data_IF_740754706682
#
_entry.id   IF_740754706682
#
_cell.length_a   1.000
_cell.length_b   1.000
_cell.length_c   1.000
_cell.angle_alpha   90.00
_cell.angle_beta   90.00
_cell.angle_gamma   90.00
#
_symmetry.space_group_name_H-M   'P 1'
#
loop_
_entity.id
_entity.type
_entity.pdbx_description
1 polymer ?
#
# COMPACT_ATOMS: atom_id res chain seq x y z
N UNK A 1 11.43 -20.87 16.00
CA UNK A 1 11.37 -21.51 14.43
C UNK A 1 10.86 -20.70 13.12
N UNK A 2 11.23 -20.51 12.01
CA UNK A 2 11.09 -19.63 10.75
C UNK A 2 9.77 -19.40 10.35
N UNK A 3 9.08 -18.84 10.25
CA UNK A 3 7.46 -18.54 10.05
C UNK A 3 7.77 -18.11 8.42
N UNK A 4 6.90 -18.72 7.17
CA UNK A 4 7.05 -18.22 5.80
C UNK A 4 5.65 -17.46 5.57
N UNK A 5 5.76 -16.44 5.46
CA UNK A 5 4.84 -15.16 4.72
C UNK A 5 4.03 -15.32 3.47
N UNK A 6 3.76 -15.90 2.36
CA UNK A 6 3.33 -15.98 1.56
C UNK A 6 2.60 -14.63 0.87
N UNK A 7 3.34 -13.58 0.60
CA UNK A 7 2.50 -11.98 0.43
C UNK A 7 1.45 -11.46 -0.72
N UNK A 8 0.96 -10.57 -0.28
CA UNK A 8 0.15 -10.46 -1.08
C UNK A 8 1.21 -9.57 -2.74
N UNK A 9 -0.03 -9.35 -4.10
CA UNK A 9 1.43 -9.19 -5.01
C UNK A 9 0.93 -7.30 -4.68
N UNK A 10 -0.44 -6.74 -4.63
CA UNK A 10 -0.33 -5.14 -4.31
C UNK A 10 0.51 -4.43 -3.03
N UNK A 11 1.04 -3.46 -3.83
CA UNK A 11 1.51 -2.45 -2.47
C UNK A 11 0.97 -2.33 -1.62
N UNK A 12 -0.60 -1.81 -1.72
CA UNK A 12 -1.26 -1.50 -0.51
C UNK A 12 -1.74 -2.84 0.46
N UNK A 13 -1.79 -3.96 -0.54
CA UNK A 13 -1.69 -5.08 0.39
C UNK A 13 -0.71 -5.68 1.26
N UNK A 14 0.25 -5.25 0.26
CA UNK A 14 1.32 -5.72 1.48
C UNK A 14 1.68 -5.21 2.33
N UNK A 15 1.52 -3.85 2.87
CA UNK A 15 1.55 -2.95 3.71
C UNK A 15 0.68 -3.37 5.01
N UNK A 16 -0.68 -3.50 4.35
CA UNK A 16 -2.05 -4.11 4.97
C UNK A 16 -1.60 -5.26 5.98
N UNK A 17 -0.88 -6.61 5.07
CA UNK A 17 0.12 -7.60 5.78
C UNK A 17 0.62 -7.37 6.45
N UNK A 18 1.05 -6.20 6.78
CA UNK A 18 2.49 -5.67 7.94
C UNK A 18 1.42 -6.04 9.58
N UNK A 19 0.17 -5.37 9.46
CA UNK A 19 -0.89 -6.20 10.86
C UNK A 19 -0.13 -7.55 11.06
N UNK A 20 -0.28 -7.83 10.03
CA UNK A 20 -0.34 -9.64 10.98
C UNK A 20 1.18 -9.95 11.08
N UNK A 21 2.10 -9.72 10.62
CA UNK A 21 3.71 -9.74 10.85
C UNK A 21 3.66 -8.88 11.97
N UNK A 22 3.77 -8.15 12.25
CA UNK A 22 3.64 -7.09 13.75
C UNK A 22 3.33 -7.77 14.70
N UNK A 23 1.94 -8.63 14.61
CA UNK A 23 1.07 -9.69 15.58
C UNK A 23 2.08 -10.47 15.55
N UNK A 24 2.21 -11.07 14.90
CA UNK A 24 3.23 -12.83 15.12
C UNK A 24 4.91 -12.73 15.76
N UNK A 25 5.27 -11.54 15.32
CA UNK A 25 6.44 -10.60 16.39
C UNK A 25 6.52 -10.51 17.68
N UNK A 26 5.11 -9.67 17.93
CA UNK A 26 4.71 -9.27 19.10
C UNK A 26 4.44 -10.55 19.93
N UNK A 27 4.02 -12.05 19.61
CA UNK A 27 3.54 -12.64 20.56
C UNK A 27 4.62 -13.89 20.05
N UNK A 28 6.00 -13.30 19.41
CA UNK A 28 7.09 -14.63 19.20
C UNK A 28 8.31 -13.54 18.75
N UNK A 29 8.72 -13.30 19.35
CA UNK A 29 10.13 -11.84 19.01
C UNK A 29 10.57 -12.51 18.54
N UNK A 30 11.40 -13.53 18.72
CA UNK A 30 12.61 -14.41 18.40
C UNK A 30 12.08 -15.05 16.96
N UNK A 31 11.05 -15.73 16.75
CA UNK A 31 11.08 -16.33 15.70
C UNK A 31 10.98 -15.82 14.36
N UNK A 32 11.82 -16.03 13.18
CA UNK A 32 11.95 -15.16 11.91
C UNK A 32 11.58 -15.37 11.34
N UNK A 33 10.65 -14.25 10.52
CA UNK A 33 9.69 -14.04 9.72
C UNK A 33 10.55 -13.79 8.45
N UNK A 34 9.63 -14.69 7.43
CA UNK A 34 10.53 -14.85 5.54
C UNK A 34 9.94 -14.67 5.18
N UNK A 35 9.31 -13.20 4.00
CA UNK A 35 7.96 -12.69 2.93
C UNK A 35 8.71 -13.84 1.95
N UNK A 36 7.64 -14.10 1.37
CA UNK A 36 7.61 -14.60 -0.02
C UNK A 36 6.95 -13.79 -1.05
N UNK A 37 7.52 -13.15 -2.32
CA UNK A 37 6.64 -11.93 -2.94
C UNK A 37 7.32 -12.03 -3.93
N UNK A 38 6.42 -11.78 -5.05
CA UNK A 38 6.86 -10.94 -6.51
C UNK A 38 8.44 -9.67 -6.38
N UNK A 39 8.84 -9.62 -7.36
CA UNK A 39 9.80 -8.55 -7.42
C UNK A 39 8.95 -7.49 -6.18
N UNK A 40 8.03 -6.68 -7.16
CA UNK A 40 7.65 -5.20 -6.83
C UNK A 40 7.04 -5.22 -6.17
N UNK A 41 6.30 -6.31 -5.02
CA UNK A 41 5.27 -6.00 -3.95
C UNK A 41 6.67 -6.06 -2.73
N UNK A 42 7.90 -6.70 -2.76
CA UNK A 42 8.89 -7.74 -2.04
C UNK A 42 9.53 -6.36 -1.65
N UNK A 43 9.94 -5.39 -2.41
CA UNK A 43 10.88 -4.06 -2.11
C UNK A 43 10.12 -3.25 -0.99
N UNK A 44 8.67 -3.67 -0.80
CA UNK A 44 7.94 -2.79 0.05
C UNK A 44 8.23 -3.62 1.22
N UNK A 45 8.31 -4.97 1.52
CA UNK A 45 8.72 -6.11 2.71
C UNK A 45 9.87 -5.82 3.22
N UNK A 46 10.90 -5.27 1.82
CA UNK A 46 12.16 -5.00 2.59
C UNK A 46 12.18 -4.26 3.82
N UNK A 47 11.18 -2.42 3.61
CA UNK A 47 11.15 -1.74 4.46
C UNK A 47 10.50 -2.08 5.67
N UNK A 48 9.57 -3.26 6.16
CA UNK A 48 9.25 -3.41 7.33
C UNK A 48 10.08 -3.84 8.28
N UNK A 49 10.10 -3.31 9.49
CA UNK A 49 10.81 -3.27 10.72
C UNK A 49 11.15 -5.23 11.06
N UNK A 50 9.65 -5.61 10.96
CA UNK A 50 9.97 -7.35 11.31
C UNK A 50 9.92 -8.16 10.43
N UNK A 51 10.08 -7.98 9.26
CA UNK A 51 10.61 -9.13 8.21
C UNK A 51 12.21 -9.37 8.49
N UNK A 52 12.29 -10.63 9.26
CA UNK A 52 14.26 -10.90 8.79
C UNK A 52 14.55 -11.30 7.50
N UNK A 53 13.53 -11.50 6.79
CA UNK A 53 14.13 -11.83 5.49
C UNK A 53 13.17 -11.69 4.39
N UNK A 54 13.81 -11.66 2.84
CA UNK A 54 12.63 -11.58 1.82
C UNK A 54 13.23 -12.53 1.05
N UNK A 55 12.09 -13.51 -0.10
CA UNK A 55 12.46 -14.28 -0.69
C UNK A 55 11.52 -14.06 -2.22
N UNK A 56 12.43 -13.69 -3.08
CA UNK A 56 11.68 -13.22 -4.31
C UNK A 56 11.09 -14.26 -4.92
N UNK A 57 10.33 -14.16 -5.56
CA UNK A 57 9.05 -15.25 -6.41
C UNK A 57 9.27 -15.07 -7.64
N UNK A 58 10.50 -16.04 -8.11
CA UNK A 58 11.01 -16.02 -9.88
C UNK A 58 9.58 -15.46 -10.96
N UNK A 59 8.69 -15.42 -10.65
CA UNK A 59 7.65 -15.99 -11.82
C UNK A 59 6.70 -14.77 -11.45
N UNK A 60 6.25 -15.12 -13.20
CA UNK A 60 5.55 -13.78 -13.48
C UNK A 60 4.38 -13.76 -13.37
N UNK A 61 2.87 -12.95 -13.30
CA UNK A 61 1.54 -13.03 -13.30
C UNK A 61 1.07 -13.79 -14.09
N UNK A 62 -0.03 -14.69 -13.67
CA UNK A 62 -0.59 -15.87 -14.75
C UNK A 62 -0.15 -16.89 -15.12
N UNK A 63 1.36 -17.37 -15.10
CA UNK A 63 2.15 -18.21 -14.69
C UNK A 63 2.31 -19.00 -13.93
N UNK A 64 1.95 -20.82 -14.43
CA UNK A 64 1.53 -21.60 -13.32
C UNK A 64 2.99 -22.00 -13.01
N UNK A 65 4.11 -22.51 -14.38
CA UNK A 65 5.68 -23.29 -14.02
C UNK A 65 5.39 -24.19 -13.35
N UNK A 66 5.09 -25.19 -12.69
CA UNK A 66 4.57 -25.84 -11.72
C UNK A 66 6.03 -27.28 -11.62
N UNK A 67 7.44 -26.86 -12.80
CA UNK A 67 8.44 -27.67 -12.32
C UNK A 67 9.25 -27.17 -11.83
N UNK A 68 9.32 -25.70 -11.87
CA UNK A 68 9.63 -24.41 -11.24
C UNK A 68 9.56 -24.06 -9.92
N UNK A 69 8.33 -23.77 -10.25
CA UNK A 69 7.51 -23.95 -8.81
C UNK A 69 8.16 -25.67 -8.00
N UNK A 70 8.28 -26.18 -8.58
CA UNK A 70 9.16 -27.93 -7.50
C UNK A 70 10.21 -27.37 -6.75
N UNK A 71 11.17 -27.20 -8.15
CA UNK A 71 12.81 -26.87 -8.13
C UNK A 71 12.82 -25.69 -6.25
N UNK A 72 12.07 -24.90 -6.74
CA UNK A 72 12.32 -23.69 -5.83
C UNK A 72 11.11 -24.04 -4.67
N UNK A 73 10.66 -24.86 -4.52
CA UNK A 73 9.90 -25.69 -3.38
C UNK A 73 11.18 -26.05 -2.60
N UNK A 74 11.78 -27.24 -3.19
CA UNK A 74 12.71 -28.17 -2.61
C UNK A 74 13.72 -27.03 -2.23
N UNK A 75 14.28 -26.04 -2.65
CA UNK A 75 15.30 -25.37 -1.77
C UNK A 75 14.79 -24.18 -1.03
N UNK A 76 13.61 -23.93 -0.62
CA UNK A 76 12.42 -23.61 0.75
C UNK A 76 13.08 -24.63 1.99
N UNK A 77 12.83 -26.28 1.09
CA UNK A 77 12.70 -27.16 2.67
C UNK A 77 14.04 -26.87 3.07
N UNK A 78 15.00 -26.75 2.93
CA UNK A 78 16.50 -26.21 4.01
C UNK A 78 15.98 -25.28 5.17
N UNK A 79 15.06 -24.03 5.02
CA UNK A 79 14.75 -23.26 5.53
C UNK A 79 13.99 -24.01 6.98
N UNK A 80 13.49 -25.27 7.24
CA UNK A 80 13.02 -25.63 7.56
C UNK A 80 11.35 -25.53 8.42
N UNK A 81 11.09 -24.20 7.41
CA UNK A 81 9.47 -23.80 7.98
C UNK A 81 8.60 -24.55 8.84
N UNK A 82 8.09 -24.15 9.77
CA UNK A 82 7.10 -25.03 10.66
C UNK A 82 5.58 -24.56 10.02
N UNK A 83 5.46 -23.43 9.95
CA UNK A 83 4.20 -23.03 9.00
C UNK A 83 4.51 -21.79 8.03
N UNK A 84 3.66 -21.84 7.61
CA UNK A 84 3.06 -20.89 5.93
C UNK A 84 1.88 -20.03 6.65
N UNK A 85 1.88 -18.39 6.21
CA UNK A 85 0.89 -17.84 6.30
C UNK A 85 0.49 -17.60 4.17
N UNK A 86 -0.77 -17.81 3.90
CA UNK A 86 -0.98 -17.56 2.29
C UNK A 86 -1.68 -16.95 2.13
N UNK A 87 -1.69 -15.21 1.84
CA UNK A 87 -2.58 -14.35 2.15
C UNK A 87 -3.13 -13.82 0.90
N UNK A 88 -2.97 -13.93 -0.12
CA UNK A 88 -3.20 -14.44 -1.45
C UNK A 88 -3.84 -15.59 -2.08
N UNK A 89 -5.63 -15.46 -2.18
CA UNK A 89 -6.46 -16.31 -2.39
C UNK A 89 -6.39 -17.72 -3.25
N UNK A 90 -5.01 -17.39 -4.25
CA UNK A 90 -5.40 -18.02 -5.45
C UNK A 90 -4.51 -19.31 -4.90
N UNK A 91 -4.92 -20.44 -6.14
CA UNK A 91 -4.62 -22.13 -5.97
C UNK A 91 -3.23 -21.66 -5.91
N UNK A 92 -1.84 -20.99 -6.91
CA UNK A 92 -0.86 -20.68 -7.25
C UNK A 92 -0.26 -20.70 -6.18
N UNK A 93 -0.87 -19.97 -5.48
CA UNK A 93 -0.53 -19.25 -4.28
C UNK A 93 0.14 -20.47 -3.10
N UNK A 94 -0.97 -21.05 -2.81
CA UNK A 94 -0.58 -22.63 -2.19
C UNK A 94 0.25 -23.78 -2.36
N UNK A 95 1.00 -23.60 -3.59
CA UNK A 95 1.86 -24.88 -4.34
C UNK A 95 3.30 -24.55 -3.59
N UNK A 96 3.57 -23.72 -3.45
CA UNK A 96 5.42 -23.40 -2.93
C UNK A 96 5.12 -24.29 -1.90
N UNK A 97 4.47 -23.46 -0.69
CA UNK A 97 4.22 -23.98 0.46
C UNK A 97 4.00 -25.40 0.35
N UNK A 98 3.18 -26.23 -0.41
CA UNK A 98 2.36 -27.36 -0.23
C UNK A 98 3.83 -28.18 -0.70
N UNK A 99 4.61 -28.29 -1.94
CA UNK A 99 5.30 -28.91 -2.49
C UNK A 99 6.86 -28.80 -1.35
N UNK A 100 6.94 -26.90 -0.44
CA UNK A 100 7.80 -27.28 0.36
C UNK A 100 7.81 -28.45 1.34
N UNK A 101 6.54 -29.25 1.56
CA UNK A 101 6.21 -29.66 2.96
C UNK A 101 6.03 -28.98 4.22
N UNK A 102 5.84 -27.64 4.28
CA UNK A 102 5.29 -26.86 5.34
C UNK A 102 4.57 -27.41 6.23
N UNK A 103 4.14 -28.20 7.27
CA UNK A 103 3.17 -28.94 8.13
C UNK A 103 1.85 -27.99 7.96
N UNK A 104 2.17 -26.99 8.57
CA UNK A 104 1.32 -26.18 9.07
C UNK A 104 0.57 -24.84 7.65
N UNK A 105 -0.20 -24.95 6.89
CA UNK A 105 -0.51 -23.86 6.17
C UNK A 105 -1.52 -23.39 5.82
N UNK A 106 -2.07 -21.92 6.08
CA UNK A 106 -2.59 -21.23 7.17
C UNK A 106 -3.47 -20.42 6.02
N UNK A 107 -4.48 -20.09 5.41
CA UNK A 107 -5.42 -19.31 4.45
C UNK A 107 -6.94 -19.06 4.27
N UNK A 108 -7.15 -18.16 4.16
CA UNK A 108 -8.75 -18.28 3.65
C UNK A 108 -8.72 -19.25 2.51
N UNK A 109 -10.69 -19.72 2.48
CA UNK A 109 -10.89 -20.72 1.24
C UNK A 109 -10.66 -19.67 0.37
N UNK A 110 -10.46 -20.20 -1.08
CA UNK A 110 -10.45 -19.37 -2.01
C UNK A 110 -10.60 -20.40 -3.52
N UNK A 111 -9.91 -20.08 -4.68
CA UNK A 111 -9.56 -21.04 -5.39
C UNK A 111 -9.00 -22.66 -5.35
N UNK A 112 -9.71 -23.55 -5.70
CA UNK A 112 -9.86 -25.03 -5.32
C UNK A 112 -8.53 -25.65 -4.71
N UNK A 113 -7.83 -24.94 -3.48
CA UNK A 113 -6.98 -25.60 -2.37
C UNK A 113 -7.40 -26.32 -1.21
N UNK A 114 -8.28 -26.51 -1.42
CA UNK A 114 -8.45 -27.32 -0.15
C UNK A 114 -7.64 -28.17 -0.06
N UNK A 115 -6.61 -28.91 -0.62
CA UNK A 115 -6.06 -30.13 -0.13
C UNK A 115 -4.37 -29.70 0.25
N UNK A 116 -4.59 -28.12 -0.33
CA UNK A 116 -3.05 -27.53 -0.58
C UNK A 116 -3.03 -26.39 0.95
N UNK A 117 -3.99 -26.50 1.67
CA UNK A 117 -4.14 -25.81 3.23
C UNK A 117 -4.31 -26.93 4.06
N UNK A 118 -3.63 -27.03 5.22
CA UNK A 118 -3.92 -27.63 6.62
C UNK A 118 -4.27 -27.14 7.49
N UNK A 119 -4.32 -25.86 7.26
CA UNK A 119 -5.16 -24.88 8.42
C UNK A 119 -6.37 -24.14 7.38
N UNK A 120 -7.07 -24.57 6.43
CA UNK A 120 -7.80 -23.40 5.62
C UNK A 120 -8.96 -23.09 6.44
N UNK A 121 -9.40 -21.88 6.59
CA UNK A 121 -10.49 -21.14 6.84
C UNK A 121 -11.54 -20.64 6.06
N UNK A 122 -12.78 -20.57 6.62
CA UNK A 122 -13.79 -19.80 5.65
C UNK A 122 -13.76 -18.42 6.33
N UNK A 123 -13.82 -16.95 5.32
CA UNK A 123 -14.04 -15.73 5.54
C UNK A 123 -15.54 -15.36 5.74
N UNK A 124 -15.70 -14.71 7.13
CA UNK A 124 -17.02 -13.88 6.91
C UNK A 124 -16.72 -12.56 6.99
N UNK A 125 -16.78 -11.90 5.70
CA UNK A 125 -16.26 -10.42 5.49
C UNK A 125 -17.68 -9.22 6.63
N UNK A 126 -18.57 -9.76 6.76
CA UNK A 126 -19.24 -8.61 7.47
C UNK A 126 -18.31 -9.12 9.08
N UNK A 127 -17.81 -9.99 9.03
CA UNK A 127 -16.58 -9.94 10.66
C UNK A 127 -15.47 -8.83 10.43
N UNK A 128 -14.63 -9.05 9.42
CA UNK A 128 -14.06 -8.51 8.89
C UNK A 128 -14.02 -7.65 7.65
N UNK A 129 -14.15 -6.67 8.53
CA UNK A 129 -14.77 -5.35 7.12
C UNK A 129 -13.01 -4.58 6.72
N UNK A 130 -12.42 -4.55 7.32
CA UNK A 130 -11.01 -3.90 6.88
C UNK A 130 -10.34 -5.33 6.23
N UNK A 131 -9.26 -4.68 5.12
CA UNK A 131 -8.55 -5.84 4.14
C UNK A 131 -7.62 -6.25 5.99
N UNK A 132 -6.85 -5.29 6.61
CA UNK A 132 -6.24 -5.78 7.65
C UNK A 132 -6.50 -6.49 8.46
N UNK A 133 -7.84 -6.48 8.62
CA UNK A 133 -8.43 -7.64 9.73
C UNK A 133 -8.89 -8.79 9.12
N UNK A 134 -8.61 -9.08 7.86
CA UNK A 134 -8.71 -10.22 7.15
C UNK A 134 -7.34 -11.10 7.29
N UNK A 135 -6.20 -10.54 7.23
CA UNK A 135 -4.82 -10.49 7.22
C UNK A 135 -4.35 -11.04 9.00
N UNK A 136 -4.67 -10.44 9.74
CA UNK A 136 -4.65 -10.53 11.41
C UNK A 136 -5.05 -11.38 11.37
N UNK A 137 -6.56 -11.97 11.33
CA UNK A 137 -7.29 -12.85 12.03
C UNK A 137 -6.90 -14.23 11.69
N UNK A 138 -5.93 -14.52 10.55
CA UNK A 138 -5.05 -15.42 10.17
C UNK A 138 -4.25 -16.27 11.57
N UNK A 139 -3.44 -15.02 12.09
CA UNK A 139 -2.59 -15.13 13.07
C UNK A 139 -3.24 -15.41 14.52
N UNK A 140 -4.71 -15.82 14.82
CA UNK A 140 -5.25 -16.38 15.58
C UNK A 140 -5.52 -17.81 15.29
N UNK A 141 -5.63 -18.64 16.43
CA UNK A 141 -6.29 -20.28 16.76
C UNK A 141 -7.32 -19.81 15.84
N UNK A 142 -7.89 -20.99 15.24
CA UNK A 142 -8.82 -21.55 13.64
C UNK A 142 -10.40 -21.88 14.70
N UNK A 143 -10.26 -21.87 16.20
CA UNK A 143 -11.30 -22.26 17.10
C UNK A 143 -11.99 -21.17 17.83
N UNK A 144 -10.88 -20.17 17.54
CA UNK A 144 -11.80 -18.86 17.92
C UNK A 144 -12.67 -18.46 17.19
N UNK A 145 -14.02 -17.91 17.43
CA UNK A 145 -15.14 -16.80 16.72
C UNK A 145 -14.77 -15.86 17.04
N UNK A 146 -13.59 -15.18 15.79
CA UNK A 146 -13.48 -13.92 16.09
C UNK A 146 -14.14 -12.71 15.51
N UNK A 147 -14.57 -11.41 15.33
CA UNK A 147 -15.20 -10.76 14.73
C UNK A 147 -13.80 -9.72 14.89
N UNK A 148 -13.41 -8.53 13.92
CA UNK A 148 -12.64 -7.21 13.96
C UNK A 148 -12.85 -6.51 15.18
N UNK A 149 -14.01 -6.64 15.86
CA UNK A 149 -13.69 -5.69 17.48
C UNK A 149 -12.89 -6.76 18.11
N UNK A 150 -12.48 -8.05 18.11
CA UNK A 150 -11.94 -8.70 19.12
C UNK A 150 -10.13 -8.86 18.67
N UNK A 151 -9.96 -7.98 17.69
CA UNK A 151 -8.78 -7.83 17.36
C UNK A 151 -7.85 -6.64 18.03
N UNK A 152 -6.67 -6.47 18.12
CA UNK A 152 -5.97 -5.60 18.73
C UNK A 152 -5.54 -4.69 17.89
N UNK A 153 -6.56 -3.46 18.26
CA UNK A 153 -6.57 -2.29 17.42
C UNK A 153 -5.06 -1.62 17.43
N UNK A 154 -4.51 -1.24 18.97
CA UNK A 154 -2.64 -1.14 18.99
C UNK A 154 -2.04 -2.08 19.31
N UNK A 155 -0.87 -2.49 18.62
CA UNK A 155 0.14 -1.27 17.34
C UNK A 155 -0.44 -1.84 16.21
N UNK A 156 -1.27 -1.72 15.53
CA UNK A 156 -1.53 -2.35 14.11
C UNK A 156 -1.35 -1.26 13.17
N UNK A 157 -1.16 -0.66 13.10
CA UNK A 157 -0.94 0.60 12.17
C UNK A 157 0.92 -0.12 11.80
N UNK A 158 0.74 -0.02 10.31
CA UNK A 158 1.70 -0.90 9.38
C UNK A 158 2.65 0.19 9.57
N UNK A 159 4.06 -0.01 9.62
CA UNK A 159 5.25 0.78 9.66
C UNK A 159 6.31 0.54 8.48
N UNK A 160 7.00 1.62 7.60
CA UNK A 160 7.97 1.36 6.63
C UNK A 160 8.97 2.54 7.34
N UNK A 161 10.46 1.65 6.95
CA UNK A 161 11.52 1.94 7.80
C UNK A 161 12.03 3.23 6.11
N UNK A 162 12.27 4.09 6.57
CA UNK A 162 13.14 5.22 5.36
C UNK A 162 14.50 5.10 5.52
N UNK A 163 15.46 4.85 4.41
CA UNK A 163 16.89 5.09 3.94
C UNK A 163 17.03 6.68 4.02
N UNK A 164 18.23 7.00 5.32
CA UNK A 164 18.44 8.30 5.31
C UNK A 164 19.65 8.60 4.04
N UNK A 165 20.12 7.60 3.70
CA UNK A 165 21.07 7.20 2.48
C UNK A 165 20.79 7.62 0.98
N UNK A 166 20.10 6.87 1.02
CA UNK A 166 19.02 7.09 -0.23
C UNK A 166 18.41 8.67 -0.47
N UNK A 167 17.68 9.00 0.75
CA UNK A 167 17.23 10.65 0.83
C UNK A 167 18.16 11.66 0.74
N UNK A 168 19.47 11.25 1.36
CA UNK A 168 20.20 12.13 1.12
C UNK A 168 20.74 11.93 -0.79
N UNK A 169 20.67 11.20 -1.17
CA UNK A 169 21.16 11.02 -2.60
C UNK A 169 20.27 11.52 -3.57
N UNK A 170 18.35 11.56 -3.14
CA UNK A 170 17.14 12.09 -3.96
C UNK A 170 17.48 13.35 -4.05
N UNK A 171 17.33 13.79 -2.69
CA UNK A 171 17.67 15.58 -2.34
C UNK A 171 18.50 16.38 -3.60
N UNK A 172 19.70 15.25 -3.20
CA UNK A 172 20.88 16.02 -3.81
C UNK A 172 20.64 15.56 -5.69
N UNK A 173 19.93 14.69 -5.83
CA UNK A 173 19.76 14.55 -7.04
C UNK A 173 18.63 15.27 -7.75
N UNK A 174 17.33 15.48 -6.98
CA UNK A 174 16.49 16.24 -7.61
C UNK A 174 16.33 17.32 -7.04
N UNK A 175 16.99 18.31 -6.25
CA UNK A 175 16.88 19.30 -5.76
C UNK A 175 15.90 19.62 -4.81
N UNK A 176 15.90 18.44 -4.02
CA UNK A 176 14.28 18.22 -3.27
C UNK A 176 14.87 19.27 -1.47
N UNK A 177 14.02 20.20 -1.37
CA UNK A 177 14.08 20.70 0.34
C UNK A 177 13.31 20.52 0.98
N UNK A 178 13.83 19.25 1.89
CA UNK A 178 12.94 18.68 3.09
C UNK A 178 12.04 19.79 3.69
N UNK A 179 12.11 21.04 4.32
CA UNK A 179 11.97 21.99 4.85
C UNK A 179 10.85 22.18 4.41
N UNK A 180 10.43 21.75 3.49
CA UNK A 180 9.21 22.39 2.64
C UNK A 180 8.27 21.83 1.71
N UNK A 181 8.79 20.42 1.67
CA UNK A 181 8.35 19.30 0.62
C UNK A 181 7.11 19.03 0.98
N UNK A 182 6.47 18.97 -0.61
CA UNK A 182 4.78 18.57 -0.30
C UNK A 182 4.91 17.19 -1.53
N UNK A 183 4.15 15.96 -1.14
CA UNK A 183 4.15 14.76 -2.18
C UNK A 183 2.80 14.69 -2.18
N UNK A 184 2.77 14.87 -3.71
CA UNK A 184 1.43 14.69 -4.60
C UNK A 184 0.91 13.89 -5.62
N UNK A 185 0.76 12.10 -5.26
CA UNK A 185 0.24 11.39 -6.14
C UNK A 185 -1.02 10.98 -6.89
N UNK A 186 -1.01 11.76 -8.06
CA UNK A 186 -2.08 12.21 -8.88
C UNK A 186 -2.54 10.81 -9.68
N UNK A 187 -1.53 9.52 -9.68
CA UNK A 187 -2.02 8.75 -10.40
C UNK A 187 -2.77 7.31 -9.61
N UNK A 188 -4.18 6.41 -10.15
CA UNK A 188 -4.50 5.69 -9.76
C UNK A 188 -4.50 4.49 -10.50
N UNK A 189 -3.42 3.00 -10.05
CA UNK A 189 -3.34 1.90 -11.06
C UNK A 189 -4.93 1.19 -11.12
N UNK A 190 -5.92 1.35 -9.93
CA UNK A 190 -7.00 0.65 -10.39
C UNK A 190 -7.89 1.21 -11.34
N UNK A 191 -7.54 2.46 -12.13
CA UNK A 191 -8.61 2.94 -13.02
C UNK A 191 -8.91 4.64 -12.86
N UNK A 192 -9.55 5.15 -13.77
CA UNK A 192 -9.39 6.41 -14.06
C UNK A 192 -11.11 6.95 -12.93
N UNK A 193 -11.73 6.29 -13.05
CA UNK A 193 -13.13 6.36 -11.37
C UNK A 193 -11.60 6.48 -10.65
N UNK A 194 -10.94 6.16 -9.77
CA UNK A 194 -10.20 6.89 -8.38
C UNK A 194 -9.41 7.92 -8.97
N UNK A 195 -9.44 8.69 -9.85
CA UNK A 195 -8.73 9.80 -10.33
C UNK A 195 -9.54 11.23 -10.19
N UNK A 196 -9.18 11.97 -9.24
CA UNK A 196 -9.56 13.31 -8.58
C UNK A 196 -8.84 14.40 -10.09
N UNK A 197 -10.47 14.73 -10.68
CA UNK A 197 -9.05 15.65 -11.95
C UNK A 197 -8.14 16.31 -11.87
N UNK A 198 -7.28 16.45 -13.40
CA UNK A 198 -5.72 16.93 -12.97
C UNK A 198 -5.76 18.42 -12.69
N UNK A 199 -7.17 18.97 -13.67
CA UNK A 199 -7.27 20.48 -13.72
C UNK A 199 -7.30 21.29 -11.82
N UNK A 200 -7.91 20.12 -11.03
CA UNK A 200 -8.07 20.35 -9.50
C UNK A 200 -6.40 19.80 -8.93
N UNK A 201 -5.85 18.94 -9.19
CA UNK A 201 -4.25 18.67 -9.10
C UNK A 201 -3.97 19.83 -8.98
N UNK A 202 -3.95 20.56 -10.51
CA UNK A 202 -2.69 22.15 -11.35
C UNK A 202 -3.27 23.06 -10.01
N UNK A 203 -4.32 23.00 -9.88
CA UNK A 203 -5.13 24.20 -8.76
C UNK A 203 -4.25 23.95 -7.75
N UNK A 204 -4.60 22.68 -7.01
CA UNK A 204 -3.91 22.65 -5.56
C UNK A 204 -2.49 22.55 -5.66
N UNK A 205 -1.80 22.29 -6.75
CA UNK A 205 -0.02 22.88 -7.01
C UNK A 205 -0.18 24.19 -7.11
N UNK A 206 -0.78 25.04 -7.51
CA UNK A 206 -0.56 26.28 -7.74
C UNK A 206 -0.63 26.43 -6.45
N UNK A 207 -1.44 26.46 -5.87
CA UNK A 207 -1.45 27.32 -4.26
C UNK A 207 -0.41 27.16 -3.62
N UNK A 208 -0.39 25.76 -3.36
CA UNK A 208 0.51 25.08 -2.09
C UNK A 208 2.23 25.74 -2.46
N UNK A 209 2.09 26.06 -3.90
CA UNK A 209 3.64 26.65 -4.43
C UNK A 209 3.56 28.39 -3.99
N UNK A 210 2.63 28.93 -4.05
CA UNK A 210 2.09 30.24 -3.48
C UNK A 210 2.51 30.55 -2.25
N UNK A 211 1.97 29.39 -1.50
CA UNK A 211 2.31 29.15 0.15
C UNK A 211 4.12 28.86 0.26
N UNK A 212 4.61 29.08 -0.53
CA UNK A 212 5.65 28.63 -0.36
C UNK A 212 6.64 27.21 -0.09
N UNK A 213 5.48 26.26 -0.83
CA UNK A 213 6.25 24.85 -0.65
C UNK A 213 6.82 24.50 -1.82
N UNK A 214 7.44 23.28 -1.97
CA UNK A 214 7.96 22.98 -2.78
C UNK A 214 7.11 21.60 -3.31
N UNK A 215 6.36 21.21 -4.51
CA UNK A 215 6.17 19.53 -5.18
C UNK A 215 6.56 18.85 -5.50
N UNK A 216 6.88 17.47 -5.15
CA UNK A 216 7.07 16.69 -5.71
C UNK A 216 5.78 15.83 -6.37
N UNK A 217 5.86 15.36 -7.36
CA UNK A 217 4.55 14.66 -8.00
C UNK A 217 5.45 12.72 -7.99
N UNK A 218 4.78 11.92 -7.39
CA UNK A 218 5.09 10.77 -7.29
C UNK A 218 4.06 9.92 -8.14
N UNK A 219 4.56 8.39 -8.81
CA UNK A 219 3.50 7.72 -9.21
C UNK A 219 4.20 6.44 -10.07
N UNK A 220 3.38 5.55 -10.38
CA UNK A 220 4.10 4.44 -11.45
C UNK A 220 4.43 5.25 -12.82
N UNK A 221 5.02 4.71 -13.57
CA UNK A 221 5.45 4.84 -15.36
C UNK A 221 3.94 4.76 -15.48
N UNK A 222 2.69 4.28 -15.45
CA UNK A 222 1.74 4.47 -15.75
C UNK A 222 1.39 5.90 -15.96
N UNK A 223 1.41 6.44 -15.10
CA UNK A 223 1.60 7.50 -14.31
C UNK A 223 1.98 8.88 -14.64
N UNK A 224 2.84 8.71 -15.60
CA UNK A 224 3.90 9.62 -16.47
C UNK A 224 3.27 10.66 -17.03
N UNK A 225 2.42 9.92 -17.80
CA UNK A 225 1.69 11.03 -19.35
C UNK A 225 0.60 12.20 -18.40
N UNK A 226 -0.16 11.54 -17.21
CA UNK A 226 -0.58 12.54 -16.46
C UNK A 226 -0.29 13.22 -15.53
N UNK A 227 0.81 12.95 -15.15
CA UNK A 227 1.94 13.89 -13.87
C UNK A 227 2.34 15.30 -15.44
N UNK A 228 2.60 14.61 -16.63
CA UNK A 228 3.03 15.49 -17.09
C UNK A 228 2.18 16.71 -17.26
N UNK A 229 1.40 16.35 -17.92
CA UNK A 229 -0.64 16.77 -18.27
C UNK A 229 -0.54 18.25 -17.02
N UNK A 230 -0.52 17.50 -15.86
CA UNK A 230 -0.55 18.15 -14.76
C UNK A 230 0.95 19.31 -14.70
N UNK A 231 2.20 19.21 -14.63
CA UNK A 231 2.97 19.82 -15.09
C UNK A 231 2.96 20.89 -15.79
N UNK A 232 2.40 20.79 -17.04
CA UNK A 232 2.16 22.02 -18.57
C UNK A 232 0.99 22.99 -17.56
N UNK A 233 0.49 22.37 -17.12
CA UNK A 233 -1.03 23.42 -16.58
C UNK A 233 -0.36 24.10 -15.68
N UNK A 234 0.94 23.86 -15.03
CA UNK A 234 1.16 25.14 -13.58
C UNK A 234 2.30 25.97 -14.56
N UNK A 235 2.10 27.16 -14.41
CA UNK A 235 2.33 28.16 -14.92
C UNK A 235 4.14 28.14 -14.86
N UNK A 236 4.62 28.50 -16.08
CA UNK A 236 6.19 28.51 -15.84
C UNK A 236 7.14 28.86 -14.90
N UNK A 237 7.09 29.82 -14.43
CA UNK A 237 7.32 31.09 -12.79
C UNK A 237 7.39 30.14 -12.09
N UNK A 238 6.60 28.82 -11.78
CA UNK A 238 6.13 28.40 -10.53
C UNK A 238 6.54 26.94 -10.71
N UNK A 239 7.68 26.35 -12.22
CA UNK A 239 7.96 25.15 -12.35
C UNK A 239 9.08 25.00 -11.53
N UNK A 240 9.82 25.94 -11.04
CA UNK A 240 11.26 25.51 -10.42
C UNK A 240 10.93 24.80 -9.28
N UNK A 241 9.85 25.12 -8.56
CA UNK A 241 9.04 24.97 -7.19
C UNK A 241 8.43 23.20 -7.64
N UNK A 242 8.48 23.05 -8.40
CA UNK A 242 7.44 21.74 -9.38
C UNK A 242 8.46 20.33 -9.48
N UNK A 243 9.02 19.04 -8.80
CA UNK A 243 9.62 18.11 -9.45
C UNK A 243 9.06 16.86 -9.66
N UNK A 244 8.78 16.69 -11.06
CA UNK A 244 8.20 15.76 -11.21
C UNK A 244 8.88 14.45 -11.56
N UNK A 245 8.81 13.01 -10.22
CA UNK A 245 9.44 12.25 -10.37
C UNK A 245 8.60 11.02 -10.90
N UNK A 246 6.92 11.09 -11.27
CA UNK A 246 6.44 9.68 -11.68
C UNK A 246 6.79 9.01 -12.78
N UNK A 247 6.83 7.64 -12.80
CA UNK A 247 7.65 6.53 -13.17
C UNK A 247 9.29 6.92 -13.02
N UNK A 248 9.78 8.09 -12.43
CA UNK A 248 11.23 7.42 -11.91
C UNK A 248 11.80 6.87 -10.83
N UNK A 249 11.23 6.79 -10.14
CA UNK A 249 11.38 6.53 -8.68
C UNK A 249 11.04 5.11 -8.95
N UNK A 250 11.80 4.08 -8.05
CA UNK A 250 11.59 2.78 -7.70
C UNK A 250 11.09 3.00 -5.96
N UNK A 251 9.95 1.51 -5.96
CA UNK A 251 8.63 1.54 -4.81
C UNK A 251 9.69 2.28 -3.19
N UNK A 252 11.32 1.79 -3.13
CA UNK A 252 11.61 1.85 -2.24
C UNK A 252 12.06 3.65 -2.30
N UNK A 253 12.69 4.40 -3.40
CA UNK A 253 12.82 5.62 -3.15
C UNK A 253 12.02 6.76 -3.46
N UNK A 254 10.24 6.19 -3.77
CA UNK A 254 9.28 6.63 -3.06
C UNK A 254 8.70 6.45 -1.96
N UNK A 255 8.81 5.54 -0.77
CA UNK A 255 8.44 5.44 0.17
C UNK A 255 9.89 6.75 1.01
N UNK A 256 11.37 6.95 0.30
CA UNK A 256 11.81 7.29 1.21
C UNK A 256 11.90 9.20 1.45
N UNK A 257 11.16 9.35 -0.72
CA UNK A 257 10.73 10.95 -0.97
C UNK A 257 9.58 11.04 -0.29
N UNK A 258 8.42 10.42 0.11
CA UNK A 258 7.52 10.21 0.74
C UNK A 258 7.97 10.55 2.47
N UNK A 259 8.50 9.92 2.61
CA UNK A 259 9.16 10.45 4.28
C UNK A 259 9.82 11.61 4.40
N UNK A 260 10.03 11.99 3.51
CA UNK A 260 10.87 13.04 3.79
C UNK A 260 9.76 14.57 3.86
N UNK A 261 8.56 14.46 2.79
CA UNK A 261 7.46 15.21 2.70
C UNK A 261 6.89 15.67 4.09
N UNK A 262 6.45 16.88 3.97
CA UNK A 262 5.44 17.74 5.11
C UNK A 262 4.58 17.03 5.27
N UNK A 263 3.79 16.75 3.87
CA UNK A 263 2.43 16.17 4.18
C UNK A 263 2.23 15.16 2.61
N UNK A 264 0.99 14.55 2.06
CA UNK A 264 1.25 13.59 1.36
C UNK A 264 -0.42 13.64 1.13
N UNK A 265 -0.52 14.10 -0.57
CA UNK A 265 -1.74 14.00 -1.15
C UNK A 265 -1.87 12.77 -2.06
N UNK A 266 -2.97 11.82 -2.13
CA UNK A 266 -3.08 10.92 -2.97
C UNK A 266 -4.47 10.07 -2.72
N UNK A 267 -4.95 9.20 -3.88
CA UNK A 267 -6.29 8.74 -4.11
C UNK A 267 -6.03 7.29 -2.90
N UNK A 268 -6.94 6.47 -3.02
CA UNK A 268 -6.77 5.37 -2.36
C UNK A 268 -6.15 4.22 -3.32
N UNK A 269 -4.39 4.91 -3.25
CA UNK A 269 -4.08 3.73 -4.19
C UNK A 269 -2.63 3.11 -2.93
N UNK A 270 -1.86 2.46 -3.88
CA UNK A 270 -0.96 1.86 -3.30
C UNK A 270 0.50 2.84 -1.97
N UNK A 271 0.39 3.90 -3.11
CA UNK A 271 1.30 5.34 -2.20
C UNK A 271 0.31 5.68 -0.86
N UNK A 272 -1.06 5.78 -0.94
CA UNK A 272 -1.56 6.17 0.23
C UNK A 272 -1.41 5.52 1.45
N UNK A 273 -1.22 4.01 1.53
CA UNK A 273 -0.64 3.21 2.59
C UNK A 273 0.70 2.95 2.82
N UNK A 274 1.58 3.37 1.85
CA UNK A 274 3.15 4.09 1.60
C UNK A 274 3.08 5.15 2.75
N UNK A 275 2.32 6.15 2.58
CA UNK A 275 2.59 7.73 3.59
C UNK A 275 1.80 7.05 4.71
N UNK A 276 0.69 6.80 4.89
CA UNK A 276 0.42 6.44 6.48
C UNK A 276 1.32 5.39 6.92
N UNK A 277 2.11 4.70 7.05
CA UNK A 277 2.77 3.52 6.87
C UNK A 277 4.08 3.96 7.12
N UNK A 278 4.63 5.65 6.86
CA UNK A 278 5.50 6.37 7.25
C UNK A 278 5.12 7.24 8.01
N UNK A 279 4.04 7.24 8.64
CA UNK A 279 3.59 8.04 9.49
C UNK A 279 3.30 9.20 9.06
N UNK A 280 3.28 9.61 8.28
CA UNK A 280 3.38 11.39 7.64
C UNK A 280 2.19 11.62 7.12
N UNK A 281 1.92 13.07 8.16
CA UNK A 281 0.60 14.09 7.42
C UNK A 281 0.23 13.93 6.12
N UNK A 282 -1.13 13.26 5.78
CA UNK A 282 -1.75 12.61 4.70
C UNK A 282 -3.57 13.05 4.40
N UNK A 283 -3.59 13.56 3.16
CA UNK A 283 -4.63 13.74 2.46
C UNK A 283 -4.97 12.92 1.61
N UNK A 284 -5.92 12.11 2.00
CA UNK A 284 -6.44 10.92 1.10
C UNK A 284 -7.89 10.70 0.72
N UNK A 285 -7.80 10.82 -0.85
CA UNK A 285 -8.80 11.05 -1.95
C UNK A 285 -9.77 10.04 -2.16
N UNK A 286 -11.20 9.86 -1.80
CA UNK A 286 -12.05 8.75 -1.76
C UNK A 286 -12.86 8.80 -2.79
N UNK A 287 -12.80 7.96 -4.44
CA UNK A 287 -14.08 8.37 -5.39
C UNK A 287 -14.97 6.88 -4.87
N UNK A 288 -14.63 6.35 -6.06
CA UNK A 288 -15.70 5.07 -6.16
C UNK A 288 -15.22 3.75 -5.35
N UNK A 289 -14.53 3.61 -4.59
CA UNK A 289 -13.61 2.87 -3.40
C UNK A 289 -14.30 3.32 -1.53
N UNK A 290 -14.32 2.31 -0.71
CA UNK A 290 -14.83 2.56 0.18
C UNK A 290 -13.53 2.75 1.69
N UNK A 291 -13.38 3.82 1.94
CA UNK A 291 -12.50 4.29 3.15
C UNK A 291 -12.81 3.38 4.26
N UNK A 292 -13.77 2.83 4.53
CA UNK A 292 -14.05 2.00 5.48
C UNK A 292 -12.76 0.02 5.35
N UNK A 293 -12.86 -0.17 4.05
CA UNK A 293 -12.78 -1.43 3.74
C UNK A 293 -10.59 -1.39 3.66
N UNK A 294 -10.31 -0.08 3.13
CA UNK A 294 -8.72 -0.21 3.12
C UNK A 294 -8.59 1.40 3.41
N UNK A 295 -8.66 1.71 4.71
CA UNK A 295 -8.36 2.72 5.41
C UNK A 295 -6.85 3.27 5.52
N UNK A 296 -6.68 4.25 5.32
CA UNK A 296 -5.07 5.09 5.54
C UNK A 296 -4.91 4.82 6.89
N UNK A 297 -4.30 3.34 7.12
CA UNK A 297 -3.53 3.10 9.02
C UNK A 297 -2.84 4.10 9.27
N UNK A 298 -3.20 5.31 9.62
CA UNK A 298 -2.11 5.97 10.41
C UNK A 298 -3.04 7.16 11.30
N UNK A 299 -2.75 7.17 12.23
CA UNK A 299 -3.17 8.80 13.07
C UNK A 299 -3.13 10.10 12.12
N UNK A 300 -2.19 10.38 11.61
CA UNK A 300 -1.56 11.64 10.80
C UNK A 300 -2.65 11.46 9.19
N UNK A 301 -3.53 10.75 8.71
CA UNK A 301 -4.69 10.56 7.96
C UNK A 301 -5.96 11.47 8.12
N UNK A 302 -6.04 12.01 6.90
CA UNK A 302 -7.27 12.40 6.77
C UNK A 302 -7.73 12.35 5.64
N UNK A 303 -9.10 11.49 5.41
CA UNK A 303 -9.82 10.94 4.58
C UNK A 303 -10.53 12.55 4.05
N UNK A 304 -11.06 12.06 2.71
CA UNK A 304 -12.17 13.25 1.99
C UNK A 304 -12.86 12.36 0.73
N UNK A 305 -13.85 12.74 1.17
CA UNK A 305 -15.17 11.86 0.25
C UNK A 305 -16.32 13.03 -0.18
N UNK A 306 -16.74 12.95 -1.21
CA UNK A 306 -18.03 13.79 -1.59
C UNK A 306 -18.79 12.42 -1.29
N UNK A 307 -20.06 13.39 -0.47
CA UNK A 307 -20.98 12.11 -0.54
C UNK A 307 -21.70 12.11 -2.24
N UNK A 308 -21.83 10.90 -2.91
CA UNK A 308 -22.98 10.62 -3.85
C UNK A 308 -23.90 9.45 -3.36
N UNK A 309 -24.98 9.22 -3.89
CA UNK A 309 -25.87 7.88 -3.98
C UNK A 309 -25.13 6.55 -4.43
N UNK A 310 -24.56 6.71 -5.40
CA UNK A 310 -23.22 5.68 -5.89
C UNK A 310 -22.26 5.15 -5.39
N UNK A 311 -21.77 5.84 -4.40
CA UNK A 311 -20.73 5.42 -3.14
C UNK A 311 -20.72 4.94 -2.80
N UNK A 312 -20.28 3.48 -2.26
CA UNK A 312 -19.12 3.34 -3.08
C UNK A 312 -19.60 2.64 -4.04
N UNK A 313 -18.88 2.30 -5.14
CA UNK A 313 -19.60 1.62 -6.09
C UNK A 313 -18.59 0.13 -6.18
N UNK A 314 -17.25 0.87 -5.80
CA UNK A 314 -16.18 0.01 -6.44
C UNK A 314 -15.76 -0.05 -8.19
N UNK A 315 -16.11 0.27 -8.89
CA UNK A 315 -15.93 0.44 -10.20
C UNK A 315 -14.36 0.91 -10.84
N UNK A 316 -13.94 0.10 -11.95
CA UNK A 316 -12.94 0.84 -12.72
C UNK A 316 -13.08 2.40 -13.36
N UNK A 317 -14.00 2.06 -13.74
CA UNK A 317 -14.75 3.37 -14.68
C UNK A 317 -15.81 3.75 -14.32
N UNK A 318 -16.57 4.83 -14.26
CA UNK A 318 -17.63 5.63 -14.10
C UNK A 318 -18.64 5.44 -14.40
N UNK A 319 -19.52 4.16 -14.61
CA UNK A 319 -20.58 3.83 -14.94
C UNK A 319 -21.95 4.52 -15.43
N UNK A 320 -21.94 5.81 -14.41
CA UNK A 320 -23.04 7.17 -15.14
C UNK A 320 -22.35 8.26 -15.38
N UNK A 321 -21.09 8.05 -15.70
CA UNK A 321 -20.13 8.88 -16.73
C UNK A 321 -19.39 10.38 -16.04
N UNK A 322 -19.95 10.76 -14.89
CA UNK A 322 -20.25 12.08 -13.68
C UNK A 322 -18.74 11.98 -12.97
N UNK A 323 -18.49 11.14 -12.71
CA UNK A 323 -17.09 11.16 -11.50
C UNK A 323 -17.43 12.23 -10.31
N UNK A 324 -18.94 11.73 -9.90
CA UNK A 324 -19.18 13.70 -9.03
C UNK A 324 -18.59 13.38 -7.83
N UNK A 325 -18.05 11.75 -7.31
CA UNK A 325 -17.59 11.37 -6.13
C UNK A 325 -16.48 11.98 -6.12
N UNK A 326 -15.73 12.57 -7.43
CA UNK A 326 -14.10 13.30 -7.06
C UNK A 326 -14.65 14.37 -7.80
N UNK A 327 -14.87 15.30 -8.80
CA UNK A 327 -15.01 15.98 -9.49
C UNK A 327 -15.51 16.88 -9.26
N UNK A 328 -16.81 16.90 -7.81
CA UNK A 328 -17.70 17.55 -6.37
C UNK A 328 -16.51 17.51 -5.75
N UNK A 329 -15.75 17.13 -5.52
CA UNK A 329 -14.72 17.32 -4.02
C UNK A 329 -14.00 18.36 -4.32
N UNK A 330 -14.49 19.66 -4.12
CA UNK A 330 -13.42 20.96 -3.67
C UNK A 330 -11.86 21.03 -3.84
N UNK A 331 -11.12 21.74 -4.06
CA UNK A 331 -9.84 21.65 -4.76
C UNK A 331 -9.82 22.80 -2.83
N UNK A 332 -11.03 23.88 -2.44
CA UNK A 332 -10.89 24.47 -1.23
C UNK A 332 -10.48 23.37 -0.12
N UNK A 333 -11.64 22.47 0.13
CA UNK A 333 -11.55 21.57 1.19
C UNK A 333 -10.27 20.58 1.06
N UNK A 334 -9.63 20.28 0.14
CA UNK A 334 -8.39 19.67 -0.54
C UNK A 334 -7.28 20.46 0.09
N UNK A 335 -7.35 21.57 0.07
CA UNK A 335 -6.01 22.59 0.39
C UNK A 335 -6.54 22.99 1.82
N UNK A 336 -7.49 23.04 2.40
CA UNK A 336 -7.48 23.04 3.65
C UNK A 336 -7.31 22.13 4.36
N UNK A 337 -7.70 21.08 3.97
CA UNK A 337 -7.27 19.50 4.73
C UNK A 337 -5.74 19.76 4.53
N UNK A 338 -4.96 19.67 3.67
CA UNK A 338 -3.72 20.01 3.13
C UNK A 338 -2.74 20.53 4.62
N UNK A 339 -3.21 22.03 4.35
CA UNK A 339 -2.98 23.19 5.35
C UNK A 339 -2.91 22.97 6.96
N UNK A 340 -3.53 22.18 7.08
CA UNK A 340 -4.11 21.62 8.66
C UNK A 340 -3.07 20.37 8.90
N UNK A 341 -2.94 19.91 8.04
CA UNK A 341 -2.49 18.54 7.87
C UNK A 341 -0.69 18.94 8.33
N UNK A 342 -0.45 19.78 7.80
CA UNK A 342 1.20 20.70 7.67
C UNK A 342 1.20 21.25 8.99
N UNK A 343 0.68 21.77 9.92
CA UNK A 343 0.76 22.63 11.08
C UNK A 343 0.32 21.77 12.02
N UNK A 344 -0.43 20.47 12.24
CA UNK A 344 -0.03 19.50 12.61
C UNK A 344 1.47 19.12 13.54
N UNK A 345 2.76 18.93 12.27
CA UNK A 345 3.79 18.67 12.70
C UNK A 345 4.81 19.88 12.91
N UNK A 346 4.29 20.88 12.87
CA UNK A 346 5.15 22.52 12.70
C UNK A 346 5.17 22.25 14.37
#
# INVERSE_FOLDING_TARGET
MPTLVVGPNWVGDMIMAHGLISFLKSKRPDDPIHMLAPSWSLEVARRMPEVDQVIELPFGHGELKLKERWAFARKLRFSRYHRSFILPNSLKSALIPAMAGIPRRIGWRGEYRYKLLTDLRILHEARFPRMIDRYMALGFPANLALSANQLPEAPLFPRLTTDQASQDRLVTAHGLDRSRLVAICPGAEFGPAKQWPIDHFSDLVTRLIDDGYQIVLLGSPNDADDSRQLTDQVEESKRESLVNLAGLTSIPEAVDVIGLSKAVVTHDSGLMHVAAATGRPLVALFGPSSPVHTPPLSEMAVTLTHPVPCHPCFERECPLEHQACLSELSVDEVFDAVSQQIQRIA
#
